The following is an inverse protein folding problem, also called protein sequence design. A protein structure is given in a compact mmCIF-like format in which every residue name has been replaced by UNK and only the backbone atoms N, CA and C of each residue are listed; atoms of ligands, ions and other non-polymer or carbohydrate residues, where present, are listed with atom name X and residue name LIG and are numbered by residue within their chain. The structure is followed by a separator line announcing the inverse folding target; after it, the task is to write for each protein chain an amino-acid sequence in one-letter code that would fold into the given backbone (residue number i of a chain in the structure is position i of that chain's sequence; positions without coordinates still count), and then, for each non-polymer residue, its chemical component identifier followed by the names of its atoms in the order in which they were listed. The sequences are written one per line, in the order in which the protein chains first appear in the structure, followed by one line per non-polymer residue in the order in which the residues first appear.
data_IF_567972850778
#
_entry.id   IF_567972850778
#
_cell.length_a   1.000
_cell.length_b   1.000
_cell.length_c   1.000
_cell.angle_alpha   90.00
_cell.angle_beta   90.00
_cell.angle_gamma   90.00
#
_symmetry.space_group_name_H-M   'P 1'
#
loop_
_entity.id
_entity.type
_entity.pdbx_description
1 polymer ?
#
# COMPACT_ATOMS: atom_id res chain seq x y z
N UNK A 1 8.61 8.61 -13.25
CA UNK A 1 9.09 7.86 -12.05
C UNK A 1 9.08 8.41 -11.23
N UNK A 2 8.63 8.46 -10.21
CA UNK A 2 8.36 9.14 -8.74
C UNK A 2 8.69 8.11 -7.78
N UNK A 3 9.98 8.56 -6.85
CA UNK A 3 9.67 7.23 -5.86
C UNK A 3 8.78 7.86 -4.65
N UNK A 4 8.58 7.31 -3.56
CA UNK A 4 7.86 8.14 -2.49
C UNK A 4 8.37 7.05 -1.43
N UNK A 5 8.82 7.44 -0.44
CA UNK A 5 9.92 6.93 0.70
C UNK A 5 9.27 7.52 2.08
N UNK A 6 8.97 6.95 3.30
CA UNK A 6 8.99 7.55 4.52
C UNK A 6 9.73 7.34 5.30
N UNK A 7 9.71 7.72 6.41
CA UNK A 7 10.81 7.72 7.37
C UNK A 7 9.73 6.80 9.11
N UNK A 8 10.04 5.72 9.04
CA UNK A 8 9.08 5.07 10.66
C UNK A 8 8.54 6.22 11.50
N UNK A 9 9.74 7.68 11.73
CA UNK A 9 9.12 8.53 12.36
C UNK A 9 7.98 9.39 11.55
N UNK A 10 7.87 9.34 10.77
CA UNK A 10 6.46 10.19 9.54
C UNK A 10 5.52 9.41 9.87
N UNK A 11 5.37 9.41 11.28
CA UNK A 11 3.43 9.41 11.45
C UNK A 11 2.64 10.32 10.59
N UNK A 12 1.85 9.39 9.61
CA UNK A 12 0.87 9.87 8.89
C UNK A 12 -0.34 10.12 9.97
N UNK A 13 -0.57 11.78 10.48
CA UNK A 13 -0.38 12.40 11.07
C UNK A 13 -1.99 13.64 10.96
N UNK A 14 -1.91 13.53 9.60
CA UNK A 14 -3.30 14.27 8.89
C UNK A 14 -4.65 13.84 9.55
N UNK A 15 -5.34 14.59 9.66
CA UNK A 15 -7.13 14.05 9.54
C UNK A 15 -7.26 13.41 8.41
N UNK A 16 -6.92 14.46 7.06
CA UNK A 16 -7.16 13.88 5.78
C UNK A 16 -6.63 12.68 5.12
N UNK A 17 -5.40 12.03 6.20
CA UNK A 17 -5.14 10.65 6.03
C UNK A 17 -5.47 9.59 6.35
N UNK A 18 -6.35 9.99 7.44
CA UNK A 18 -6.38 9.12 8.28
C UNK A 18 -8.18 8.77 7.87
N UNK A 19 -9.01 9.92 7.50
CA UNK A 19 -10.34 10.23 6.31
C UNK A 19 -9.42 8.70 5.26
N UNK A 20 -9.01 8.89 4.60
CA UNK A 20 -8.74 8.14 3.29
C UNK A 20 -8.48 6.90 3.39
N UNK A 21 -7.76 6.64 4.86
CA UNK A 21 -7.91 5.04 5.29
C UNK A 21 -9.13 4.63 5.98
N UNK A 22 -10.09 5.02 6.65
CA UNK A 22 -11.17 4.56 7.18
C UNK A 22 -11.85 4.36 5.76
N UNK A 23 -11.95 5.61 5.09
CA UNK A 23 -12.33 5.39 3.49
C UNK A 23 -11.91 3.84 2.73
N UNK A 24 -11.10 3.04 3.08
CA UNK A 24 -10.95 2.00 1.96
C UNK A 24 -11.28 0.87 2.75
N UNK A 25 -11.02 1.10 4.07
CA UNK A 25 -11.31 -0.13 5.07
C UNK A 25 -12.88 0.20 5.27
N UNK A 26 -13.35 0.93 5.25
CA UNK A 26 -15.43 1.06 4.73
C UNK A 26 -15.16 0.20 3.56
N UNK A 27 -15.05 0.62 2.45
CA UNK A 27 -14.81 0.28 1.30
C UNK A 27 -14.51 -1.16 1.16
N UNK A 28 -13.29 -2.22 2.02
CA UNK A 28 -13.19 -3.27 1.55
C UNK A 28 -14.17 -4.20 2.62
N UNK A 29 -14.62 -3.61 3.90
CA UNK A 29 -15.51 -4.72 4.39
C UNK A 29 -16.92 -4.42 3.74
N UNK A 30 -17.05 -3.75 2.82
CA UNK A 30 -18.18 -3.52 1.56
C UNK A 30 -18.67 -5.47 0.86
N UNK A 31 -19.25 -6.03 1.13
CA UNK A 31 -19.76 -7.32 0.34
C UNK A 31 -19.92 -6.91 -1.59
N UNK A 32 -20.50 -6.21 -1.36
CA UNK A 32 -20.57 -5.44 -3.05
C UNK A 32 -19.52 -4.49 -3.51
N UNK A 33 -19.10 -4.54 -3.06
CA UNK A 33 -17.26 -3.50 -3.52
C UNK A 33 -16.67 -3.98 -4.61
N UNK A 34 -16.69 -3.11 -5.86
CA UNK A 34 -15.68 -3.36 -6.68
C UNK A 34 -14.44 -3.17 -6.58
N UNK A 35 -13.61 -4.13 -6.70
CA UNK A 35 -11.80 -3.68 -6.13
C UNK A 35 -11.37 -2.66 -7.93
N UNK A 36 -12.08 -2.82 -8.88
CA UNK A 36 -11.74 -1.54 -9.53
C UNK A 36 -11.89 -0.23 -9.34
N UNK A 37 -12.87 -0.12 -8.44
CA UNK A 37 -13.46 1.27 -7.58
C UNK A 37 -11.88 2.09 -6.87
N UNK A 38 -11.26 1.16 -6.42
CA UNK A 38 -10.06 1.68 -5.61
C UNK A 38 -9.40 3.06 -5.98
N UNK A 39 -9.13 4.17 -5.57
CA UNK A 39 -8.60 5.29 -5.83
C UNK A 39 -6.99 5.44 -5.26
N UNK A 40 -6.09 5.59 -6.37
CA UNK A 40 -4.96 5.72 -6.33
C UNK A 40 -3.99 6.38 -4.96
N UNK A 41 -5.38 7.65 -4.55
CA UNK A 41 -4.68 8.08 -3.79
C UNK A 41 -4.73 7.38 -2.29
N UNK A 42 -6.23 6.78 -2.02
CA UNK A 42 -6.31 5.78 -0.82
C UNK A 42 -5.97 4.70 -1.13
N UNK A 43 -5.48 4.05 -2.31
CA UNK A 43 -4.24 2.66 -1.71
C UNK A 43 -3.29 3.53 -1.77
N UNK A 44 -2.02 4.51 -2.10
CA UNK A 44 -1.04 5.34 -1.37
C UNK A 44 -0.62 5.58 -0.03
N UNK A 45 -2.09 6.40 0.39
CA UNK A 45 -1.95 6.57 2.04
C UNK A 45 -2.41 4.81 3.11
N UNK A 46 -3.07 4.27 2.46
CA UNK A 46 -3.34 3.01 2.96
C UNK A 46 -1.88 2.24 3.08
N UNK A 47 -0.91 2.36 2.14
CA UNK A 47 0.41 1.38 2.36
C UNK A 47 1.16 2.06 3.77
N UNK A 48 1.11 3.35 3.07
CA UNK A 48 1.89 4.10 4.49
C UNK A 48 1.58 3.66 5.78
N UNK A 49 0.01 3.74 5.95
CA UNK A 49 -0.37 3.61 7.33
C UNK A 49 -0.38 2.12 8.08
N UNK A 50 -0.16 0.99 6.64
CA UNK A 50 -0.33 -0.20 7.64
C UNK A 50 1.46 -0.98 7.40
N UNK A 51 2.27 -0.59 6.44
CA UNK A 51 3.69 -0.55 6.21
C UNK A 51 4.50 0.30 7.24
N UNK A 52 4.28 0.20 8.33
CA UNK A 52 4.92 0.93 9.73
C UNK A 52 5.60 -0.09 10.67
N UNK A 53 7.14 0.32 10.43
CA UNK A 53 7.94 -0.27 11.15
C UNK A 53 9.03 -0.57 10.28
N UNK A 54 8.70 -1.61 9.22
CA UNK A 54 10.35 -1.62 8.34
C UNK A 54 10.30 -0.31 6.78
N UNK A 55 11.77 -0.72 6.43
CA UNK A 55 11.78 0.07 5.16
C UNK A 55 11.11 -0.29 4.54
N UNK A 56 10.22 0.47 3.55
CA UNK A 56 9.41 0.65 2.82
C UNK A 56 9.41 1.81 1.88
N UNK A 57 9.58 1.51 0.06
CA UNK A 57 8.88 2.34 -0.86
C UNK A 57 8.02 1.74 -1.78
N UNK A 58 7.56 2.93 -1.93
CA UNK A 58 6.34 3.25 -3.42
C UNK A 58 7.28 3.71 -4.54
N UNK A 59 7.33 2.43 -6.04
CA UNK A 59 7.63 3.37 -6.96
C UNK A 59 6.60 3.79 -8.09
N UNK A 60 6.05 4.99 -8.37
CA UNK A 60 5.19 5.18 -9.39
C UNK A 60 5.59 5.77 -10.49
N UNK A 61 5.06 4.43 -11.29
CA UNK A 61 5.68 4.64 -12.86
C UNK A 61 4.65 5.37 -13.55
N UNK A 62 3.25 5.23 -13.76
CA UNK A 62 1.93 6.11 -13.65
C UNK A 62 0.84 6.06 -12.78
N UNK A 63 0.97 7.18 -13.14
CA UNK A 63 -0.11 7.94 -11.63
C UNK A 63 -1.78 8.16 -12.57
N UNK A 64 -2.67 7.23 -11.96
CA UNK A 64 -3.95 7.74 -12.19
C UNK A 64 -5.00 8.03 -11.48
N UNK A 65 -6.13 8.20 -11.06
CA UNK A 65 -7.17 8.61 -10.45
C UNK A 65 -7.32 6.94 -9.96
N UNK A 66 -7.71 6.16 -10.65
CA UNK A 66 -8.12 4.80 -9.88
C UNK A 66 -7.04 3.64 -10.31
N UNK A 67 -6.81 2.93 -9.19
CA UNK A 67 -5.37 2.20 -9.29
C UNK A 67 -5.37 1.17 -10.29
N UNK A 68 -6.33 0.55 -10.88
CA UNK A 68 -6.49 -0.15 -11.91
C UNK A 68 -5.52 0.18 -13.21
N UNK A 69 -5.86 1.92 -13.05
CA UNK A 69 -5.30 2.40 -14.30
C UNK A 69 -3.56 2.88 -13.78
N UNK A 70 -3.20 2.98 -12.70
CA UNK A 70 -2.33 3.07 -12.15
C UNK A 70 -1.25 1.86 -12.23
N UNK A 71 0.34 2.19 -12.25
CA UNK A 71 1.14 1.70 -12.27
C UNK A 71 2.36 1.97 -11.40
N UNK A 72 2.26 0.93 -10.20
CA UNK A 72 2.66 1.27 -8.93
C UNK A 72 3.09 0.22 -8.52
N UNK A 73 4.34 0.58 -7.75
CA UNK A 73 4.99 -0.76 -7.07
C UNK A 73 5.41 -0.39 -5.91
N UNK A 74 5.40 -1.52 -4.64
CA UNK A 74 5.85 -1.43 -3.26
C UNK A 74 6.89 -2.54 -3.73
N UNK A 75 8.27 -2.04 -2.72
CA UNK A 75 9.22 -2.18 -2.54
C UNK A 75 9.30 -2.75 -1.18
N UNK A 76 9.76 -3.40 -0.38
CA UNK A 76 10.18 -3.68 0.79
C UNK A 76 11.36 -4.39 1.31
N UNK A 77 12.04 -4.39 2.34
CA UNK A 77 13.34 -4.18 2.92
C UNK A 77 13.47 -5.03 3.82
N UNK A 78 13.92 -5.86 4.78
CA UNK A 78 14.49 -5.86 6.30
C UNK A 78 15.85 -5.19 6.15
N UNK A 79 16.23 -4.69 7.44
CA UNK A 79 16.91 -3.30 7.61
C UNK A 79 18.34 -3.55 7.12
N UNK A 80 18.50 -4.63 6.68
CA UNK A 80 20.08 -4.74 5.63
C UNK A 80 19.97 -4.97 4.31
N UNK A 81 19.29 -3.56 3.35
CA UNK A 81 19.86 -4.06 2.01
C UNK A 81 20.60 -4.52 1.38
N UNK A 82 21.27 -5.28 1.84
CA UNK A 82 22.13 -6.43 1.56
C UNK A 82 21.68 -7.39 0.48
N UNK A 83 20.56 -7.88 0.77
CA UNK A 83 19.72 -9.38 0.67
C UNK A 83 18.60 -8.99 -0.83
N UNK A 84 18.53 -7.70 -0.86
CA UNK A 84 17.50 -7.23 -1.86
C UNK A 84 16.08 -7.39 -1.62
N UNK A 85 15.19 -6.28 -1.45
CA UNK A 85 13.90 -6.25 -1.13
C UNK A 85 12.91 -6.91 -1.92
N UNK A 86 11.88 -7.37 -1.20
CA UNK A 86 10.34 -7.90 -2.66
C UNK A 86 10.05 -6.63 -3.07
N UNK A 87 9.66 -6.91 -4.53
CA UNK A 87 8.82 -5.73 -5.51
C UNK A 87 7.91 -6.55 -5.86
N UNK A 88 6.71 -5.73 -5.47
CA UNK A 88 5.29 -6.43 -6.60
C UNK A 88 4.60 -5.04 -6.84
N UNK A 89 3.81 -5.18 -7.63
CA UNK A 89 2.88 -4.45 -8.57
C UNK A 89 1.59 -4.10 -7.10
N UNK A 90 1.35 -2.90 -7.07
CA UNK A 90 0.38 -3.07 -5.95
C UNK A 90 -1.18 -2.39 -7.43
N UNK A 91 -1.64 -3.79 -6.64
CA UNK A 91 -3.39 -4.07 -7.28
C UNK A 91 -4.32 -4.37 -6.24
N UNK A 92 -5.49 -4.03 -6.62
CA UNK A 92 -6.27 -4.42 -5.25
C UNK A 92 -6.25 -5.70 -4.90
N UNK A 93 -5.80 -6.44 -5.18
CA UNK A 93 -5.76 -7.80 -4.46
C UNK A 93 -4.69 -7.63 -3.61
N UNK A 94 -3.55 -6.73 -3.28
CA UNK A 94 -2.41 -6.57 -2.64
C UNK A 94 -2.74 -5.39 -1.46
N UNK A 95 -3.94 -4.78 -1.75
CA UNK A 95 -4.66 -3.64 -0.81
C UNK A 95 -5.55 -4.86 0.04
N UNK A 96 -6.31 -5.73 -0.54
CA UNK A 96 -7.16 -7.07 0.04
C UNK A 96 -6.39 -7.57 1.31
N UNK A 97 -4.99 -8.25 0.55
CA UNK A 97 -4.37 -8.85 0.83
C UNK A 97 -3.24 -7.99 2.53
N UNK A 98 -3.10 -6.81 2.06
CA UNK A 98 -2.63 -5.89 3.47
C UNK A 98 -3.95 -5.53 4.44
N UNK A 99 -5.00 -5.64 3.83
CA UNK A 99 -6.35 -5.59 5.13
C UNK A 99 -6.03 -6.58 5.68
N UNK A 100 -6.13 -8.03 5.49
CA UNK A 100 -6.26 -8.75 6.12
C UNK A 100 -4.93 -9.89 6.82
N UNK A 101 -3.53 -8.58 6.52
CA UNK A 101 -2.55 -8.81 7.46
C UNK A 101 -2.14 -9.82 6.70
N UNK A 102 -2.12 -10.42 5.37
CA UNK A 102 -1.66 -11.45 4.61
C UNK A 102 -0.67 -11.21 3.47
N UNK A 103 -0.39 -10.17 3.03
CA UNK A 103 0.81 -9.83 2.68
C UNK A 103 2.27 -9.93 2.42
N UNK A 104 2.30 -10.29 3.60
CA UNK A 104 3.95 -10.98 4.15
C UNK A 104 3.78 -12.39 4.77
N UNK A 105 2.83 -12.58 4.78
CA UNK A 105 3.00 -13.88 5.30
C UNK A 105 3.37 -14.66 4.37
N UNK A 106 4.81 -15.65 4.47
CA UNK A 106 5.70 -16.36 4.29
C UNK A 106 4.42 -17.65 4.67
N UNK A 107 3.80 -18.24 3.44
CA UNK A 107 3.40 -19.67 3.76
C UNK A 107 4.32 -20.62 4.63
N UNK A 108 4.28 -20.61 5.86
CA UNK A 108 5.13 -21.55 6.58
C UNK A 108 4.61 -23.13 6.01
N UNK A 109 5.35 -23.75 4.97
CA UNK A 109 5.13 -25.00 4.51
C UNK A 109 5.87 -25.84 5.50
#
# INVERSE_FOLDING_TARGET
MQIITWDENEKVKSLEDQALVNHLENLLNDSTYDPDTISTKDALVYCKMKLMGEHHAILVKKMEELLMNSEIYLLTWDGEASDGGEMFRLTSYEIEDMANGTLFMEFEE
#
